data_IF_976635919797
#
_entry.id   IF_976635919797
#
_cell.length_a   1.000
_cell.length_b   1.000
_cell.length_c   1.000
_cell.angle_alpha   90.00
_cell.angle_beta   90.00
_cell.angle_gamma   90.00
#
_symmetry.space_group_name_H-M   'P 1'
#
loop_
_entity.id
_entity.type
_entity.pdbx_description
1 polymer ?
#
# COMPACT_ATOMS: atom_id res chain seq x y z
N UNK A 1 1.20 -43.16 -20.31
CA UNK A 1 1.59 -42.00 -20.06
C UNK A 1 2.65 -41.52 -19.14
N UNK A 2 2.68 -42.56 -18.15
CA UNK A 2 3.54 -41.63 -16.88
C UNK A 2 5.14 -41.43 -17.56
N UNK A 3 5.33 -42.66 -18.56
CA UNK A 3 6.75 -42.42 -19.53
C UNK A 3 6.78 -41.36 -20.26
N UNK A 4 6.06 -40.04 -20.50
CA UNK A 4 5.96 -39.20 -20.69
C UNK A 4 6.73 -38.02 -20.37
N UNK A 5 6.79 -38.23 -18.92
CA UNK A 5 6.51 -37.18 -17.56
C UNK A 5 7.69 -37.16 -17.52
N UNK A 6 8.52 -36.15 -16.34
CA UNK A 6 9.81 -36.25 -16.35
C UNK A 6 9.98 -35.03 -14.84
N UNK A 7 10.95 -35.49 -13.82
CA UNK A 7 10.72 -34.28 -12.76
C UNK A 7 10.18 -34.73 -11.96
N UNK A 8 9.54 -33.50 -11.60
CA UNK A 8 8.76 -33.32 -10.55
C UNK A 8 7.37 -33.38 -10.80
N UNK A 9 6.51 -33.38 -12.16
CA UNK A 9 5.43 -33.99 -12.88
C UNK A 9 5.42 -35.62 -12.60
N UNK A 10 6.54 -36.29 -12.83
CA UNK A 10 6.89 -37.71 -12.65
C UNK A 10 5.97 -38.15 -11.00
N UNK A 11 7.11 -37.13 -10.48
CA UNK A 11 6.59 -37.50 -8.76
C UNK A 11 5.68 -37.79 -8.40
N UNK A 12 5.03 -36.09 -8.86
CA UNK A 12 3.46 -36.09 -8.69
C UNK A 12 2.45 -37.34 -9.10
N UNK A 13 3.37 -37.48 -10.69
CA UNK A 13 1.81 -38.35 -11.48
C UNK A 13 2.68 -39.61 -10.75
N UNK A 14 3.13 -40.86 -10.08
CA UNK A 14 3.53 -41.61 -9.53
C UNK A 14 3.03 -41.90 -8.29
N UNK A 15 2.50 -40.57 -7.39
CA UNK A 15 1.34 -40.64 -6.41
C UNK A 15 0.06 -40.56 -6.67
N UNK A 16 -0.43 -39.98 -7.24
CA UNK A 16 -1.75 -39.64 -8.21
C UNK A 16 -2.40 -40.92 -8.39
N UNK A 17 -1.41 -41.33 -8.99
CA UNK A 17 -1.56 -42.73 -9.98
C UNK A 17 -2.53 -43.80 -9.32
N UNK A 18 -2.14 -44.01 -8.53
CA UNK A 18 -2.60 -44.97 -7.33
C UNK A 18 -3.67 -44.58 -6.32
N UNK A 19 -3.92 -43.52 -6.63
CA UNK A 19 -5.22 -42.79 -5.39
C UNK A 19 -6.30 -42.50 -6.12
N UNK A 20 -6.01 -42.62 -7.17
CA UNK A 20 -7.79 -42.16 -8.24
C UNK A 20 -7.45 -42.86 -9.74
N UNK A 21 -8.39 -43.95 -9.15
CA UNK A 21 -8.56 -44.97 -10.37
C UNK A 21 -9.36 -44.00 -11.63
N UNK A 22 -9.80 -42.91 -11.61
CA UNK A 22 -10.51 -41.91 -12.39
C UNK A 22 -9.06 -41.52 -13.62
N UNK A 23 -8.17 -41.61 -12.83
CA UNK A 23 -6.92 -41.30 -13.52
C UNK A 23 -6.57 -42.44 -14.98
N UNK A 24 -6.93 -43.44 -14.05
CA UNK A 24 -6.30 -44.49 -15.63
C UNK A 24 -7.02 -45.04 -16.33
N UNK A 25 -8.62 -44.39 -16.23
CA UNK A 25 -9.93 -44.55 -17.11
C UNK A 25 -10.09 -43.45 -18.03
N UNK A 26 -10.00 -42.75 -17.82
CA UNK A 26 -10.12 -40.74 -18.38
C UNK A 26 -8.40 -40.51 -18.55
N UNK A 27 -8.53 -39.94 -20.07
CA UNK A 27 -6.89 -39.29 -20.27
C UNK A 27 -7.80 -37.77 -20.34
N UNK A 28 -8.51 -37.11 -20.20
CA UNK A 28 -8.80 -35.67 -20.34
C UNK A 28 -9.67 -35.79 -18.77
N UNK A 29 -9.86 -36.27 -18.09
CA UNK A 29 -9.65 -36.25 -16.44
C UNK A 29 -7.71 -35.89 -15.99
N UNK A 30 -6.89 -37.01 -16.43
CA UNK A 30 -5.85 -37.08 -15.82
C UNK A 30 -4.87 -35.54 -16.48
N UNK A 31 -5.27 -35.00 -17.62
CA UNK A 31 -5.09 -34.07 -18.53
C UNK A 31 -5.82 -32.70 -17.81
N UNK A 32 -6.40 -32.48 -17.14
CA UNK A 32 -7.26 -31.78 -16.27
C UNK A 32 -6.91 -31.65 -15.29
N UNK A 33 -6.07 -32.42 -14.02
CA UNK A 33 -5.71 -32.46 -12.83
C UNK A 33 -4.00 -32.29 -13.50
N UNK A 34 -3.43 -32.64 -14.13
CA UNK A 34 -1.79 -32.06 -14.51
C UNK A 34 -2.18 -30.71 -14.85
N UNK A 35 -3.38 -29.63 -15.77
CA UNK A 35 -3.21 -28.41 -15.47
C UNK A 35 -3.29 -27.78 -14.51
N UNK A 36 -4.60 -28.45 -13.02
CA UNK A 36 -4.49 -28.11 -12.37
C UNK A 36 -3.80 -28.02 -11.43
N UNK A 37 -2.58 -29.03 -11.13
CA UNK A 37 -1.57 -29.08 -10.52
C UNK A 37 0.05 -28.55 -11.10
N UNK A 38 0.08 -28.19 -12.66
CA UNK A 38 1.55 -27.71 -13.03
C UNK A 38 1.22 -26.35 -13.76
N UNK A 39 -0.08 -25.92 -14.35
CA UNK A 39 -0.92 -24.71 -15.23
C UNK A 39 -0.30 -23.75 -13.66
N UNK A 40 0.37 -23.02 -13.73
CA UNK A 40 1.17 -22.04 -12.94
C UNK A 40 0.46 -21.23 -14.28
N UNK A 41 -1.13 -20.23 -13.91
CA UNK A 41 -1.16 -19.01 -15.02
C UNK A 41 -0.07 -18.44 -16.00
N UNK A 42 0.32 -19.32 -17.18
CA UNK A 42 1.70 -18.87 -17.66
C UNK A 42 1.68 -17.05 -17.66
N UNK A 43 2.41 -16.85 -16.93
CA UNK A 43 3.43 -15.23 -17.16
C UNK A 43 1.98 -14.13 -16.43
N UNK A 44 1.45 -14.74 -15.55
CA UNK A 44 0.21 -13.46 -14.61
C UNK A 44 0.80 -14.03 -13.72
N UNK A 45 1.36 -13.23 -12.83
CA UNK A 45 1.60 -13.05 -10.96
C UNK A 45 0.43 -13.24 -10.45
N UNK A 46 0.04 -15.02 -9.60
CA UNK A 46 -1.28 -14.93 -9.59
C UNK A 46 -2.05 -13.75 -8.85
N UNK A 47 -3.29 -13.82 -9.21
CA UNK A 47 -3.40 -12.42 -8.92
C UNK A 47 -4.11 -12.21 -7.39
N UNK A 48 -3.87 -13.03 -6.28
CA UNK A 48 -4.07 -12.99 -5.35
C UNK A 48 -2.90 -12.16 -4.73
N UNK A 49 -1.39 -13.07 -5.54
CA UNK A 49 -0.20 -12.04 -4.82
C UNK A 49 -0.33 -10.55 -5.20
N UNK A 50 -0.82 -10.44 -6.67
CA UNK A 50 -0.61 -9.06 -6.96
C UNK A 50 -1.66 -8.33 -6.28
N UNK A 51 -2.70 -8.50 -5.85
CA UNK A 51 -3.65 -7.64 -5.21
C UNK A 51 -3.09 -7.51 -4.02
N UNK A 52 -2.48 -8.36 -3.17
CA UNK A 52 -1.71 -8.28 -1.62
C UNK A 52 -0.59 -7.14 -1.98
N UNK A 53 0.15 -7.32 -2.93
CA UNK A 53 0.78 -6.43 -2.98
C UNK A 53 0.72 -5.09 -3.99
N UNK A 54 -0.78 -4.56 -4.25
CA UNK A 54 -0.92 -3.70 -4.72
C UNK A 54 -0.83 -2.79 -3.81
N UNK A 55 -0.36 -1.06 -3.92
CA UNK A 55 -0.29 -0.06 -3.28
C UNK A 55 0.23 0.91 -3.99
N UNK A 56 -0.78 2.10 -3.44
CA UNK A 56 -1.33 3.52 -3.97
C UNK A 56 0.17 4.14 -4.36
N UNK A 57 0.96 4.39 -3.59
CA UNK A 57 2.44 4.66 -4.48
C UNK A 57 2.09 6.29 -4.38
N UNK A 58 2.73 6.64 -5.33
CA UNK A 58 2.23 7.79 -6.13
C UNK A 58 1.01 8.42 -6.65
N UNK A 59 0.61 7.42 -7.28
CA UNK A 59 -0.71 7.02 -8.02
C UNK A 59 -2.32 7.90 -6.62
N UNK A 60 -2.93 8.52 -7.79
CA UNK A 60 -4.20 8.88 -7.04
C UNK A 60 -5.10 7.48 -6.42
N UNK A 61 -6.57 7.95 -5.48
CA UNK A 61 -6.70 6.91 -4.96
C UNK A 61 -7.79 6.46 -6.00
N UNK A 62 -8.13 7.22 -6.69
CA UNK A 62 -8.98 6.80 -7.81
C UNK A 62 -8.08 5.79 -8.90
N UNK A 63 -6.84 5.73 -9.47
CA UNK A 63 -6.09 5.24 -10.19
C UNK A 63 -5.77 3.78 -9.37
N UNK A 64 -5.72 3.85 -8.40
CA UNK A 64 -5.34 2.74 -7.40
C UNK A 64 -6.85 2.08 -7.16
N UNK A 65 -8.01 2.45 -7.26
CA UNK A 65 -9.32 2.22 -7.00
C UNK A 65 -9.45 0.89 -8.15
N UNK A 66 -8.85 1.48 -9.90
CA UNK A 66 -9.31 1.11 -10.69
C UNK A 66 -8.61 0.15 -10.97
N UNK A 67 -7.42 -0.05 -10.63
CA UNK A 67 -6.42 -1.32 -10.87
C UNK A 67 -6.90 -2.29 -9.71
N UNK A 68 -7.19 -2.17 -8.37
CA UNK A 68 -7.50 -2.89 -7.48
C UNK A 68 -8.89 -3.49 -8.10
N UNK A 69 -9.88 -2.86 -8.53
CA UNK A 69 -11.17 -3.24 -8.82
C UNK A 69 -11.19 -4.43 -10.04
N UNK A 70 -10.29 -4.05 -10.98
CA UNK A 70 -9.81 -5.50 -12.11
C UNK A 70 -8.99 -6.24 -11.58
N UNK A 71 -8.51 -6.89 -10.47
CA UNK A 71 -8.16 -7.91 -9.84
C UNK A 71 -8.84 -8.26 -8.99
N UNK A 72 -9.67 -7.52 -8.31
CA UNK A 72 -10.85 -8.17 -7.06
C UNK A 72 -11.41 -8.78 -7.98
N UNK A 73 -12.66 -8.44 -9.00
CA UNK A 73 -13.26 -9.05 -9.83
C UNK A 73 -12.57 -10.53 -10.53
N UNK A 74 -11.31 -10.73 -10.34
CA UNK A 74 -10.65 -12.03 -10.67
C UNK A 74 -10.30 -12.97 -10.13
N UNK A 75 -9.96 -12.49 -8.53
CA UNK A 75 -10.09 -12.60 -7.40
C UNK A 75 -10.51 -14.30 -6.90
N UNK A 76 -12.23 -13.32 -6.71
CA UNK A 76 -12.86 -14.79 -5.97
C UNK A 76 -12.91 -14.31 -4.58
N UNK A 77 -12.28 -12.94 -4.50
CA UNK A 77 -12.22 -12.53 -2.50
C UNK A 77 -13.97 -12.14 -2.05
N UNK A 78 -13.89 -12.22 -1.09
CA UNK A 78 -15.24 -11.74 -0.38
C UNK A 78 -14.98 -10.02 0.21
N UNK A 79 -15.86 -9.62 0.28
CA UNK A 79 -15.57 -7.73 0.53
C UNK A 79 -15.09 -7.53 1.18
N UNK A 80 -15.41 -8.52 2.82
CA UNK A 80 -14.05 -8.23 3.66
C UNK A 80 -12.83 -8.60 4.00
N UNK A 81 -12.31 -9.41 2.98
CA UNK A 81 -10.81 -9.35 2.83
C UNK A 81 -10.44 -8.48 1.77
N UNK A 82 -11.27 -8.35 0.65
CA UNK A 82 -11.24 -6.78 -0.61
C UNK A 82 -10.65 -5.84 0.59
N UNK A 83 -11.68 -5.37 1.69
CA UNK A 83 -11.83 -4.18 2.12
C UNK A 83 -10.44 -3.97 3.05
N UNK A 84 -9.93 -5.00 4.02
CA UNK A 84 -9.08 -4.87 4.60
C UNK A 84 -7.21 -4.83 3.57
N UNK A 85 -7.79 -5.77 2.33
CA UNK A 85 -6.78 -5.25 1.24
C UNK A 85 -6.19 -4.03 0.73
N UNK A 86 -7.20 -3.38 0.65
CA UNK A 86 -7.57 -2.04 0.00
C UNK A 86 -7.22 -1.27 0.96
N UNK A 87 -7.67 -1.19 2.54
CA UNK A 87 -7.21 -0.26 3.53
C UNK A 87 -5.47 -0.63 3.61
N UNK A 88 -4.86 -1.38 3.63
CA UNK A 88 -3.46 -1.87 3.54
C UNK A 88 -2.57 -1.04 2.05
N UNK A 89 -3.80 -0.92 1.54
CA UNK A 89 -2.83 -0.73 0.11
C UNK A 89 -2.77 0.50 -0.45
N UNK A 90 -3.48 1.67 0.79
CA UNK A 90 -3.80 2.99 0.56
C UNK A 90 -2.63 3.68 1.16
N UNK A 91 -2.27 4.87 0.45
CA UNK A 91 -1.32 5.65 1.10
C UNK A 91 -1.47 5.99 2.59
N UNK A 92 -0.28 5.96 3.00
CA UNK A 92 -0.35 6.15 4.65
C UNK A 92 -0.99 7.01 5.31
N UNK A 93 -0.82 8.18 5.15
CA UNK A 93 -1.50 9.34 5.27
C UNK A 93 -2.86 9.48 4.88
N UNK A 94 -3.46 9.30 3.68
CA UNK A 94 -4.95 8.82 3.54
C UNK A 94 -5.32 7.60 4.45
N UNK A 95 -4.61 6.37 4.81
CA UNK A 95 -5.10 5.56 5.94
C UNK A 95 -5.82 6.28 6.96
N UNK A 96 -5.02 7.35 7.92
CA UNK A 96 -4.93 7.82 8.78
C UNK A 96 -5.97 8.87 8.99
N UNK A 97 -6.09 9.24 7.71
CA UNK A 97 -7.62 9.95 7.62
C UNK A 97 -8.84 9.00 7.91
N UNK A 98 -8.80 8.35 7.11
CA UNK A 98 -9.69 7.22 6.83
C UNK A 98 -10.27 6.35 8.00
N UNK A 99 -9.14 6.23 8.82
CA UNK A 99 -9.20 5.84 10.47
C UNK A 99 -10.06 6.92 11.47
N UNK A 100 -10.03 7.39 10.56
CA UNK A 100 -10.70 8.79 12.01
C UNK A 100 -12.55 8.80 11.70
N UNK A 101 -12.70 8.30 9.96
CA UNK A 101 -13.74 8.47 9.64
C UNK A 101 -14.52 7.14 9.52
N UNK A 102 -14.11 6.05 9.40
CA UNK A 102 -14.71 4.40 8.72
C UNK A 102 -14.85 3.79 10.39
N UNK A 103 -16.19 3.78 10.70
CA UNK A 103 -16.70 2.74 11.63
C UNK A 103 -18.07 2.29 11.28
N UNK A 104 -17.66 0.98 10.27
CA UNK A 104 -18.31 0.38 9.80
C UNK A 104 -19.01 0.35 8.04
N UNK A 105 -18.28 0.69 7.03
CA UNK A 105 -18.08 1.01 5.86
C UNK A 105 -18.29 -0.24 5.31
N UNK A 106 -19.02 -0.20 4.00
CA UNK A 106 -18.55 -1.37 2.67
C UNK A 106 -17.35 -1.38 2.06
N UNK A 107 -16.95 -1.94 1.48
CA UNK A 107 -16.13 -1.72 0.16
C UNK A 107 -16.49 -0.90 -1.06
N UNK A 108 -17.47 -0.65 -1.50
CA UNK A 108 -17.95 0.05 -2.34
C UNK A 108 -17.78 1.67 -1.51
N UNK A 109 -18.80 1.98 -0.36
CA UNK A 109 -18.26 3.51 0.15
C UNK A 109 -17.02 3.48 0.63
N UNK A 110 -16.45 2.58 1.09
CA UNK A 110 -14.81 3.05 1.45
C UNK A 110 -13.98 3.25 0.62
N UNK A 111 -14.20 2.69 -0.92
CA UNK A 111 -13.35 3.13 -1.66
C UNK A 111 -13.84 4.62 -2.29
N UNK A 112 -15.54 4.92 -2.51
CA UNK A 112 -15.73 6.35 -2.74
C UNK A 112 -15.47 7.17 -1.65
N UNK A 113 -14.85 6.55 -0.49
CA UNK A 113 -14.34 7.78 0.58
C UNK A 113 -12.90 8.11 0.35
N UNK A 114 -11.93 7.12 0.56
CA UNK A 114 -10.60 7.32 0.10
C UNK A 114 -10.50 8.10 -1.30
N UNK A 115 -11.58 8.05 -2.22
CA UNK A 115 -10.93 8.48 -3.74
C UNK A 115 -11.44 10.33 -3.51
N UNK A 116 -12.72 10.38 -2.74
CA UNK A 116 -13.21 12.09 -2.11
C UNK A 116 -12.02 12.80 -1.48
N UNK A 117 -11.52 11.84 -0.19
CA UNK A 117 -10.47 12.51 0.71
C UNK A 117 -8.95 12.89 0.10
N UNK A 118 -8.52 11.80 -0.70
CA UNK A 118 -7.24 11.98 -1.72
C UNK A 118 -7.32 13.18 -2.77
N UNK A 119 -8.89 13.00 -3.17
CA UNK A 119 -8.95 14.71 -4.44
C UNK A 119 -9.33 16.09 -3.18
N UNK A 120 -9.76 15.73 -2.13
CA UNK A 120 -9.94 16.90 -1.36
C UNK A 120 -8.43 17.41 -1.45
N UNK A 121 -7.71 16.42 -0.41
CA UNK A 121 -5.87 16.87 -0.24
C UNK A 121 -5.19 17.39 -1.04
N UNK A 122 -5.40 17.17 -2.27
CA UNK A 122 -4.56 17.42 -3.52
C UNK A 122 -5.38 18.87 -3.89
N UNK A 123 -6.45 18.95 -3.79
CA UNK A 123 -7.02 20.25 -4.03
C UNK A 123 -6.29 21.35 -3.21
N UNK A 124 -6.44 21.15 -1.83
CA UNK A 124 -6.22 21.86 -1.01
C UNK A 124 -4.75 21.17 -0.25
N UNK A 125 -3.19 21.71 -0.74
CA UNK A 125 -2.20 21.23 -0.78
C UNK A 125 -2.33 21.98 0.70
N UNK A 126 -1.85 21.50 2.13
CA UNK A 126 -1.63 22.46 3.39
C UNK A 126 -0.65 23.09 3.42
N UNK A 127 -0.88 24.19 3.80
CA UNK A 127 0.43 25.28 3.42
C UNK A 127 1.50 24.30 4.07
N UNK A 128 2.67 24.44 3.38
CA UNK A 128 4.28 23.66 3.46
C UNK A 128 4.58 24.51 5.02
N UNK A 129 4.37 24.06 5.98
CA UNK A 129 5.09 24.65 7.28
C UNK A 129 6.57 24.76 6.77
N UNK A 130 7.05 25.35 5.80
CA UNK A 130 7.72 26.03 5.54
C UNK A 130 8.49 27.43 6.36
N UNK A 131 9.18 27.51 7.26
CA UNK A 131 9.97 28.01 7.99
C UNK A 131 9.36 30.08 8.69
N UNK A 132 9.08 30.25 9.74
CA UNK A 132 10.59 30.11 10.95
C UNK A 132 9.85 31.02 11.78
N UNK A 133 10.00 30.49 12.99
CA UNK A 133 9.27 31.49 14.27
C UNK A 133 10.12 32.56 13.78
N UNK A 134 9.65 34.07 13.94
CA UNK A 134 10.59 35.61 13.96
C UNK A 134 11.26 35.24 15.60
N UNK A 135 12.14 35.01 15.39
CA UNK A 135 12.70 35.10 16.47
C UNK A 135 13.74 36.73 16.10
N UNK A 136 12.64 37.78 16.81
CA UNK A 136 13.19 38.51 17.17
C UNK A 136 13.38 38.92 18.65
N UNK A 137 14.23 38.43 19.11
CA UNK A 137 14.97 38.89 20.60
C UNK A 137 16.32 39.75 20.59
N UNK A 138 15.22 41.77 20.64
CA UNK A 138 16.28 41.99 20.94
C UNK A 138 16.85 42.01 22.34
N UNK A 139 17.67 41.36 22.38
CA UNK A 139 18.82 41.35 22.82
C UNK A 139 19.76 42.83 23.24
N UNK A 140 18.87 43.34 24.13
CA UNK A 140 19.08 45.31 24.93
C UNK A 140 19.49 44.82 25.81
N UNK A 141 20.73 44.18 26.37
CA UNK A 141 21.43 44.15 27.40
C UNK A 141 23.04 44.00 27.49
N UNK A 142 23.27 44.83 27.83
CA UNK A 142 24.96 45.27 27.86
C UNK A 142 24.83 46.34 29.44
N UNK A 143 25.15 45.49 30.20
CA UNK A 143 25.04 46.59 31.64
C UNK A 143 26.10 47.40 31.63
N UNK A 144 25.55 48.71 32.83
CA UNK A 144 25.54 49.97 32.94
C UNK A 144 27.08 49.85 33.76
N UNK A 145 28.49 50.40 32.93
CA UNK A 145 29.42 50.54 33.48
C UNK A 145 29.83 52.33 33.94
N UNK A 146 29.44 51.97 35.04
CA UNK A 146 30.25 53.12 36.22
C UNK A 146 31.65 53.69 35.96
N UNK A 147 31.95 54.84 35.02
CA UNK A 147 32.88 55.59 35.04
C UNK A 147 32.18 56.96 35.94
N UNK A 148 33.36 56.72 37.30
CA UNK A 148 33.51 58.10 38.13
C UNK A 148 34.08 59.60 36.68
N UNK A 149 33.34 60.59 37.31
CA UNK A 149 33.51 61.68 36.45
C UNK A 149 35.63 62.06 37.03
N UNK A 150 36.06 62.92 35.46
CA UNK A 150 37.31 63.39 35.88
C UNK A 150 36.77 64.63 36.20
N UNK A 151 37.20 65.24 37.50
CA UNK A 151 37.62 66.63 37.64
C UNK A 151 38.80 67.62 36.77
N UNK A 152 37.79 68.36 36.16
CA UNK A 152 38.74 69.14 35.00
C UNK A 152 39.95 69.60 36.58
N UNK A 153 40.97 69.59 35.88
CA UNK A 153 42.22 70.82 35.92
C UNK A 153 42.88 71.52 34.57
N UNK A 154 42.91 72.79 35.30
CA UNK A 154 43.78 73.36 34.64
C UNK A 154 43.47 74.09 33.35
N UNK A 155 43.10 75.09 32.68
CA UNK A 155 43.03 76.32 31.47
C UNK A 155 44.40 76.95 32.49
N UNK A 156 45.30 76.80 31.22
CA UNK A 156 46.47 78.16 31.67
C UNK A 156 45.96 79.07 30.70
#
# INVERSE_FOLDING_TARGET
MLSLMTGRALDWASVVWDVDPQIQTSFTYFAGLIRDVFEYPAGKKDISVQLLGLRQGTDTAADNAIKFRTLAAQSGWNDTALLVVFQEGLHPALQAELACHSTNTTLPNYVSTAIHLDNLRRQHPAPSQSRQPPHHFTESSRPREDTPEPMQLGRS
#
